data_IF_804623048132
#
_entry.id   IF_804623048132
#
_cell.length_a   1.000
_cell.length_b   1.000
_cell.length_c   1.000
_cell.angle_alpha   90.00
_cell.angle_beta   90.00
_cell.angle_gamma   90.00
#
_symmetry.space_group_name_H-M   'P 1'
#
loop_
_entity.id
_entity.type
_entity.pdbx_description
1 polymer ?
#
# COMPACT_ATOMS: atom_id res chain seq x y z
N UNK A 1 13.47 -1.62 -1.62
CA UNK A 1 15.14 -1.52 -2.03
C UNK A 1 15.24 -1.10 -3.20
N UNK A 2 14.71 -0.91 -4.62
CA UNK A 2 15.46 -0.58 -5.42
C UNK A 2 15.74 1.41 -5.55
N UNK A 3 14.28 1.62 -4.82
CA UNK A 3 14.60 3.17 -4.37
C UNK A 3 16.13 3.53 -4.04
N UNK A 4 15.74 3.11 -2.62
CA UNK A 4 16.46 3.43 -1.50
C UNK A 4 18.84 2.47 -1.74
N UNK A 5 18.60 1.63 -2.67
CA UNK A 5 19.85 1.27 -2.77
C UNK A 5 20.34 1.90 -4.44
N UNK A 6 19.32 1.71 -5.31
CA UNK A 6 20.07 2.01 -7.21
C UNK A 6 19.53 3.46 -7.35
N UNK A 7 18.43 3.97 -6.57
CA UNK A 7 17.98 5.67 -6.99
C UNK A 7 18.50 6.44 -6.07
N UNK A 8 18.73 5.88 -4.69
CA UNK A 8 19.22 7.13 -3.55
C UNK A 8 18.32 7.82 -2.83
N UNK A 9 17.31 7.59 -2.72
CA UNK A 9 15.93 7.88 -2.35
C UNK A 9 15.95 7.69 -0.56
N UNK A 10 15.94 8.45 0.11
CA UNK A 10 16.10 8.17 1.93
C UNK A 10 14.33 8.19 1.86
N UNK A 11 14.32 6.73 1.81
CA UNK A 11 12.81 5.83 1.94
C UNK A 11 12.07 5.58 2.94
N UNK A 12 11.17 6.14 3.18
CA UNK A 12 10.52 6.33 4.73
C UNK A 12 8.99 4.90 3.90
N UNK A 13 9.10 4.17 4.67
CA UNK A 13 7.95 2.75 4.57
C UNK A 13 6.75 3.07 5.31
N UNK A 14 5.59 2.97 4.46
CA UNK A 14 4.65 3.66 5.38
C UNK A 14 3.52 2.51 5.17
N UNK A 15 2.87 1.74 5.95
CA UNK A 15 1.75 0.87 5.92
C UNK A 15 0.56 1.09 6.74
N UNK A 16 -0.74 1.83 5.47
CA UNK A 16 -2.14 2.15 6.71
C UNK A 16 -2.68 0.82 6.33
N UNK A 17 -2.97 0.70 7.88
CA UNK A 17 -3.77 -0.53 8.61
C UNK A 17 -4.93 -0.49 8.67
N UNK A 18 -5.83 -0.86 8.21
CA UNK A 18 -7.40 -1.11 7.95
C UNK A 18 -8.31 -1.79 8.80
N UNK A 19 -7.30 -2.95 10.11
CA UNK A 19 -7.68 -3.50 10.70
C UNK A 19 -7.12 -5.38 10.03
N UNK A 20 -6.86 -5.54 9.20
CA UNK A 20 -6.12 -7.16 8.67
C UNK A 20 -5.22 -6.97 8.91
N UNK A 21 -4.04 -6.58 10.17
CA UNK A 21 -2.94 -7.13 10.68
C UNK A 21 -3.07 -7.43 12.18
N UNK A 22 -2.42 -8.52 12.03
CA UNK A 22 -2.06 -9.24 13.58
C UNK A 22 -0.88 -8.37 13.87
N UNK A 23 -0.40 -8.27 15.48
CA UNK A 23 0.68 -7.44 15.95
C UNK A 23 2.52 -7.95 15.39
N UNK A 24 2.27 -9.28 15.18
CA UNK A 24 3.18 -9.70 14.70
C UNK A 24 3.44 -9.31 13.14
N UNK A 25 2.10 -9.49 12.26
CA UNK A 25 2.86 -8.99 11.06
C UNK A 25 2.60 -7.76 10.65
N UNK A 26 2.68 -7.02 11.68
CA UNK A 26 3.21 -5.41 12.03
C UNK A 26 4.28 -4.98 12.17
N UNK A 27 4.69 -5.95 12.88
CA UNK A 27 6.32 -5.92 13.47
C UNK A 27 7.76 -6.49 12.58
N UNK A 28 6.76 -7.57 11.47
CA UNK A 28 7.71 -8.31 10.37
C UNK A 28 7.55 -7.51 9.44
N UNK A 29 6.57 -6.76 9.02
CA UNK A 29 6.43 -5.78 8.00
C UNK A 29 7.50 -4.67 8.47
N UNK A 30 7.78 -4.00 9.56
CA UNK A 30 8.78 -3.07 9.90
C UNK A 30 10.06 -3.80 9.94
N UNK A 31 10.42 -4.92 10.31
CA UNK A 31 11.51 -5.40 10.53
C UNK A 31 11.85 -5.46 8.71
N UNK A 32 11.30 -6.18 8.24
CA UNK A 32 11.34 -6.43 6.74
C UNK A 32 11.39 -4.67 5.73
N UNK A 33 10.74 -3.76 6.52
CA UNK A 33 11.03 -2.73 5.74
C UNK A 33 12.63 -1.98 6.10
N UNK A 34 13.00 -1.89 7.04
CA UNK A 34 14.62 -1.74 7.19
C UNK A 34 15.59 -2.25 6.69
N UNK A 35 15.03 -4.08 6.86
CA UNK A 35 15.80 -5.30 5.57
C UNK A 35 16.23 -4.45 4.09
N UNK A 36 15.22 -3.68 3.44
CA UNK A 36 14.67 -3.76 2.14
C UNK A 36 15.54 -1.77 1.94
N UNK A 37 15.72 -1.23 2.71
CA UNK A 37 16.52 -0.14 3.15
C UNK A 37 15.86 1.21 3.53
N UNK A 38 14.37 1.34 3.91
CA UNK A 38 13.83 2.21 4.58
C UNK A 38 14.35 2.98 5.64
N UNK A 39 14.73 3.98 5.57
CA UNK A 39 15.49 5.03 7.27
C UNK A 39 14.11 4.88 8.13
N UNK A 40 12.90 4.61 7.61
CA UNK A 40 12.03 4.87 8.77
C UNK A 40 10.59 3.68 8.37
N UNK A 41 9.91 3.50 9.46
CA UNK A 41 8.67 2.94 9.13
C UNK A 41 7.31 3.55 9.88
N UNK A 42 6.33 3.08 9.53
CA UNK A 42 5.57 4.06 10.32
C UNK A 42 4.17 2.87 10.21
N UNK A 43 3.25 2.41 10.77
CA UNK A 43 1.95 2.09 10.81
C UNK A 43 1.17 3.22 11.09
N UNK A 44 0.18 3.08 9.98
CA UNK A 44 -0.76 4.39 9.82
C UNK A 44 -1.92 3.84 10.49
N UNK A 45 -2.41 3.56 11.28
CA UNK A 45 -3.85 3.39 11.89
C UNK A 45 -5.04 4.32 11.70
N UNK A 46 -5.75 3.27 10.20
CA UNK A 46 -6.90 3.96 10.23
C UNK A 46 -8.10 3.46 10.59
N UNK A 47 -8.33 1.99 11.09
CA UNK A 47 -9.30 1.38 11.32
C UNK A 47 -10.47 1.86 11.89
N UNK A 48 -10.50 2.95 12.73
CA UNK A 48 -11.28 3.90 13.51
C UNK A 48 -12.08 4.51 12.11
N UNK A 49 -11.28 5.72 11.69
CA UNK A 49 -11.38 6.25 10.79
C UNK A 49 -12.15 5.61 9.21
N UNK A 50 -12.20 4.35 8.72
CA UNK A 50 -12.27 3.70 8.39
C UNK A 50 -13.58 3.37 8.43
N UNK A 51 -13.78 2.61 9.27
CA UNK A 51 -15.04 2.27 9.90
C UNK A 51 -16.65 3.47 9.99
N UNK A 52 -16.31 4.32 10.87
CA UNK A 52 -16.86 5.26 11.28
C UNK A 52 -17.51 6.28 9.70
N UNK A 53 -16.17 6.31 8.83
CA UNK A 53 -16.29 7.37 7.45
C UNK A 53 -17.20 6.40 6.62
N UNK A 54 -16.60 5.03 6.69
CA UNK A 54 -17.63 4.02 5.37
C UNK A 54 -17.82 2.80 5.48
N UNK A 55 -17.60 1.72 6.89
CA UNK A 55 -18.07 0.74 6.63
C UNK A 55 -19.57 0.89 7.21
N UNK A 56 -19.58 1.37 8.49
CA UNK A 56 -20.33 1.16 9.44
C UNK A 56 -22.57 1.74 8.46
N UNK A 57 -21.65 2.56 7.16
CA UNK A 57 -22.61 2.80 6.58
C UNK A 57 -23.20 1.92 5.10
N UNK A 58 -21.62 0.80 4.59
CA UNK A 58 -22.34 -0.06 3.84
C UNK A 58 -22.66 -1.06 4.52
N UNK A 59 -22.44 -0.99 6.06
CA UNK A 59 -23.19 -2.34 6.37
C UNK A 59 -24.37 -2.18 6.39
N UNK A 60 -24.96 -0.55 6.98
CA UNK A 60 -26.60 -0.45 7.40
C UNK A 60 -27.05 0.02 6.03
N UNK A 61 -26.54 0.00 4.88
CA UNK A 61 -26.98 0.66 3.76
C UNK A 61 -27.31 -1.22 3.02
N UNK A 62 -26.55 -2.21 3.40
CA UNK A 62 -26.94 -3.38 2.70
C UNK A 62 -26.43 -3.15 1.31
N UNK A 63 -25.00 -2.29 1.12
CA UNK A 63 -24.54 -1.44 0.38
C UNK A 63 -23.58 -2.64 -0.61
N UNK A 64 -24.11 -3.66 -1.78
CA UNK A 64 -23.63 -4.83 -2.34
C UNK A 64 -23.56 -4.24 -3.87
N UNK A 65 -22.37 -4.50 -4.46
CA UNK A 65 -21.92 -4.86 -6.22
C UNK A 65 -22.90 -6.40 -6.44
N UNK A 66 -24.04 -5.77 -7.61
CA UNK A 66 -24.67 -6.70 -8.61
C UNK A 66 -25.39 -7.45 -7.08
N UNK A 67 -25.80 -6.97 -6.27
CA UNK A 67 -26.26 -7.76 -5.16
C UNK A 67 -25.82 -9.01 -4.30
N UNK A 68 -24.78 -8.92 -4.50
CA UNK A 68 -23.37 -9.90 -4.19
C UNK A 68 -22.32 -9.87 -3.29
N UNK A 69 -21.68 -8.57 -3.90
CA UNK A 69 -20.65 -8.53 -3.44
C UNK A 69 -20.10 -6.92 -2.67
N UNK A 70 -19.42 -6.79 -1.40
CA UNK A 70 -19.57 -5.95 -0.59
C UNK A 70 -18.28 -4.94 -1.47
N UNK A 71 -18.35 -3.64 -1.65
CA UNK A 71 -17.25 -2.54 -2.24
C UNK A 71 -17.00 -2.26 -1.58
N UNK A 72 -16.88 -2.84 0.24
CA UNK A 72 -15.60 -2.10 1.13
C UNK A 72 -14.39 -2.25 0.46
N UNK A 73 -13.66 -3.11 -0.47
CA UNK A 73 -12.40 -2.58 -0.73
C UNK A 73 -12.00 -1.72 -1.62
N UNK A 74 -12.98 -1.00 -2.42
CA UNK A 74 -12.79 -0.25 -3.11
C UNK A 74 -12.71 1.16 -2.12
N UNK A 75 -13.52 0.96 -1.27
CA UNK A 75 -13.09 2.30 0.12
C UNK A 75 -12.26 2.08 1.01
N UNK A 76 -11.55 0.78 0.79
CA UNK A 76 -10.29 0.80 1.78
C UNK A 76 -9.34 0.81 1.06
N UNK A 77 -9.31 0.98 -0.25
CA UNK A 77 -7.99 1.30 -0.89
C UNK A 77 -8.14 3.43 -0.74
N UNK A 78 -9.43 3.96 -0.96
CA UNK A 78 -9.23 5.17 -0.41
C UNK A 78 -8.97 5.76 0.73
N UNK A 79 -9.09 4.64 1.77
CA UNK A 79 -8.59 5.06 3.22
C UNK A 79 -7.03 5.07 3.09
N UNK A 80 -6.60 3.65 2.73
CA UNK A 80 -4.96 4.12 3.02
C UNK A 80 -4.47 5.14 1.93
N UNK A 81 -5.01 4.90 0.76
CA UNK A 81 -4.22 6.54 0.00
C UNK A 81 -4.03 7.62 0.82
N UNK A 82 -5.68 8.46 1.53
CA UNK A 82 -5.88 9.28 2.02
C UNK A 82 -4.77 9.03 3.75
N UNK A 83 -4.59 8.11 4.41
CA UNK A 83 -3.40 8.08 5.36
C UNK A 83 -2.04 8.38 4.67
N UNK A 84 -1.63 7.40 3.80
CA UNK A 84 -0.15 7.94 3.01
C UNK A 84 -0.17 9.24 2.53
N UNK A 85 -0.92 9.95 1.86
CA UNK A 85 -0.92 11.28 1.43
C UNK A 85 -1.17 12.25 2.64
N UNK A 86 -1.41 12.19 3.03
CA UNK A 86 -1.31 12.94 4.90
C UNK A 86 -0.28 12.85 5.59
N UNK A 87 0.55 11.49 5.74
CA UNK A 87 1.68 11.57 6.11
C UNK A 87 2.80 12.12 5.21
N UNK A 88 2.73 11.95 3.96
CA UNK A 88 3.48 12.49 2.94
C UNK A 88 3.61 13.83 2.62
N UNK A 89 2.67 14.45 2.89
CA UNK A 89 2.50 16.13 3.57
C UNK A 89 3.15 16.49 4.71
N UNK A 90 2.58 15.81 6.16
CA UNK A 90 3.44 15.71 6.46
C UNK A 90 5.32 15.55 6.67
N UNK A 91 5.45 14.73 6.14
CA UNK A 91 6.65 14.56 6.52
C UNK A 91 7.57 15.56 5.40
N UNK A 92 7.13 16.54 4.50
CA UNK A 92 7.59 17.23 3.29
C UNK A 92 8.02 16.05 2.31
N UNK A 93 7.14 14.95 1.70
CA UNK A 93 7.45 14.03 1.23
C UNK A 93 7.79 14.53 -0.39
N UNK A 94 9.22 14.34 -1.08
CA UNK A 94 9.26 15.05 -3.02
C UNK A 94 8.23 13.71 -3.68
N UNK A 95 8.13 12.85 -3.19
CA UNK A 95 7.81 11.38 -3.70
C UNK A 95 6.40 10.47 -2.84
N UNK A 96 5.83 9.65 -3.85
CA UNK A 96 5.12 8.77 -2.98
C UNK A 96 5.30 7.52 -4.13
N UNK A 97 5.63 6.65 -3.45
CA UNK A 97 6.02 4.96 -4.10
C UNK A 97 4.67 4.21 -3.64
N UNK A 98 4.42 3.47 -5.24
CA UNK A 98 3.77 2.42 -4.97
C UNK A 98 3.42 1.11 -5.78
N UNK A 99 3.59 0.09 -5.35
CA UNK A 99 3.90 -1.21 -6.08
C UNK A 99 2.22 -2.02 -7.14
N UNK A 100 1.14 -0.99 -7.16
CA UNK A 100 0.03 -1.08 -8.17
C UNK A 100 0.35 -1.65 -9.37
N UNK A 101 -0.34 -2.61 -9.82
CA UNK A 101 -0.08 -3.01 -11.14
C UNK A 101 -0.93 -2.36 -12.16
N UNK A 102 -0.94 -2.38 -13.55
CA UNK A 102 -1.55 -1.82 -14.95
C UNK A 102 -2.95 -2.58 -14.63
N UNK A 103 -3.11 -3.63 -14.11
CA UNK A 103 -4.51 -4.43 -14.04
C UNK A 103 -5.01 -4.33 -13.21
N UNK A 104 -5.93 -3.82 -13.47
CA UNK A 104 -6.56 -3.42 -12.05
C UNK A 104 -7.33 -2.00 -11.82
N UNK A 105 -7.98 -1.71 -10.90
CA UNK A 105 -8.47 -0.91 -10.35
C UNK A 105 -7.80 -0.35 -8.89
N UNK A 106 -7.08 -0.60 -8.67
CA UNK A 106 -6.18 -0.10 -7.08
C UNK A 106 -5.16 1.03 -7.71
N UNK A 107 -4.41 0.81 -8.51
CA UNK A 107 -3.72 2.09 -9.29
C UNK A 107 -4.45 3.23 -9.39
N UNK A 108 -5.67 3.64 -10.04
CA UNK A 108 -6.60 4.53 -10.39
C UNK A 108 -6.78 5.11 -8.84
N UNK A 109 -7.47 4.07 -8.32
CA UNK A 109 -7.98 4.92 -7.13
C UNK A 109 -6.75 5.35 -5.64
N UNK A 110 -5.58 5.12 -6.10
CA UNK A 110 -4.15 5.44 -5.16
C UNK A 110 -3.95 6.67 -6.00
N UNK A 111 -3.28 6.51 -7.32
CA UNK A 111 -3.34 8.08 -8.13
C UNK A 111 -3.69 9.29 -7.97
N UNK A 112 -5.57 8.70 -7.98
CA UNK A 112 -6.26 9.56 -8.28
C UNK A 112 -6.24 10.53 -6.67
N UNK A 113 -6.22 9.68 -5.45
CA UNK A 113 -5.86 10.01 -4.26
C UNK A 113 -5.16 11.06 -4.11
N UNK A 114 -3.74 10.61 -4.54
CA UNK A 114 -2.59 11.16 -4.22
C UNK A 114 -2.29 12.42 -5.02
N UNK A 115 -2.65 12.45 -6.26
CA UNK A 115 -3.29 14.02 -6.90
C UNK A 115 -3.90 14.74 -6.52
N UNK A 116 -5.01 14.69 -5.76
CA UNK A 116 -5.74 15.45 -5.26
C UNK A 116 -5.28 16.14 -3.70
N UNK A 117 -4.99 14.85 -3.25
CA UNK A 117 -4.74 15.15 -1.40
C UNK A 117 -2.99 15.46 -1.21
N UNK A 118 -2.40 15.32 -2.15
CA UNK A 118 -0.23 15.29 -2.07
C UNK A 118 -0.15 16.26 -3.57
N UNK A 119 -1.18 17.59 -4.20
CA UNK A 119 -0.42 17.87 -5.42
C UNK A 119 1.39 18.42 -5.59
N UNK A 120 1.66 18.09 -6.10
CA UNK A 120 3.21 18.15 -6.66
C UNK A 120 3.98 16.84 -6.01
N UNK A 121 3.55 16.16 -5.55
CA UNK A 121 4.37 15.10 -4.61
C UNK A 121 4.32 14.54 -6.32
N UNK A 122 5.68 14.07 -6.37
CA UNK A 122 5.73 12.63 -7.54
C UNK A 122 5.11 11.23 -6.82
N UNK A 123 4.65 11.04 -8.09
CA UNK A 123 3.71 9.91 -7.78
C UNK A 123 4.79 8.83 -8.84
N UNK A 124 5.33 7.64 -7.93
CA UNK A 124 6.69 6.61 -8.69
C UNK A 124 5.69 5.47 -8.70
N UNK A 125 5.81 4.57 -9.85
CA UNK A 125 5.18 3.43 -9.98
C UNK A 125 5.79 2.28 -10.67
N UNK A 126 6.84 2.10 -9.79
CA UNK A 126 7.68 0.76 -10.60
C UNK A 126 7.60 -0.19 -10.89
N UNK A 127 6.37 -0.80 -10.44
CA UNK A 127 5.82 -2.48 -10.97
C UNK A 127 5.17 -1.85 -12.65
N UNK A 128 4.43 -0.86 -12.46
CA UNK A 128 4.15 -0.18 -13.78
C UNK A 128 5.19 -0.20 -14.68
N UNK A 129 5.98 1.00 -14.55
CA UNK A 129 6.66 1.85 -15.67
C UNK A 129 7.76 0.99 -15.81
N UNK A 130 8.01 -0.21 -15.12
CA UNK A 130 9.38 -1.06 -15.25
C UNK A 130 8.61 -2.26 -16.31
N UNK A 131 7.53 -2.58 -15.92
CA UNK A 131 6.59 -3.33 -16.48
C UNK A 131 6.62 -5.00 -16.10
N UNK A 132 7.14 -4.90 -14.61
CA UNK A 132 7.72 -6.38 -13.74
C UNK A 132 6.83 -7.35 -13.68
N UNK A 133 7.35 -8.49 -14.25
CA UNK A 133 6.59 -9.52 -13.66
C UNK A 133 6.72 -9.98 -12.56
N UNK A 134 6.05 -10.77 -11.43
CA UNK A 134 5.95 -10.95 -10.35
C UNK A 134 7.38 -12.17 -10.02
N UNK A 135 7.92 -12.89 -11.10
CA UNK A 135 9.23 -13.69 -10.99
C UNK A 135 10.63 -12.65 -11.19
N UNK A 136 10.23 -11.75 -12.31
CA UNK A 136 11.29 -10.52 -11.83
C UNK A 136 11.83 -9.90 -10.67
N UNK A 137 10.76 -9.67 -9.94
CA UNK A 137 10.94 -9.20 -8.90
C UNK A 137 11.39 -9.93 -7.67
N UNK A 138 11.00 -10.64 -7.77
CA UNK A 138 11.28 -12.28 -7.07
C UNK A 138 12.63 -12.26 -6.82
N UNK A 139 13.10 -12.35 -8.37
CA UNK A 139 14.61 -12.72 -8.49
C UNK A 139 15.52 -11.20 -8.19
N UNK A 140 14.86 -10.04 -8.69
CA UNK A 140 16.04 -8.97 -7.72
C UNK A 140 15.96 -8.87 -6.41
N UNK A 141 14.75 -9.48 -5.61
CA UNK A 141 14.75 -9.14 -4.20
C UNK A 141 16.21 -10.73 -3.66
N UNK A 142 16.32 -11.81 -4.95
CA UNK A 142 17.23 -12.74 -4.16
C UNK A 142 18.38 -12.12 -4.51
N UNK A 143 18.42 -11.74 -5.99
CA UNK A 143 19.57 -11.35 -6.07
C UNK A 143 20.61 -10.45 -5.11
N UNK A 144 19.73 -9.39 -4.54
CA UNK A 144 19.92 -7.97 -3.53
C UNK A 144 20.24 -8.95 -1.67
N UNK A 145 20.20 -10.34 -2.22
CA UNK A 145 19.85 -10.53 -0.56
C UNK A 145 18.93 -10.72 0.56
N UNK A 146 17.67 -10.82 -0.05
CA UNK A 146 16.96 -10.74 0.44
C UNK A 146 15.72 -11.76 0.15
N UNK A 147 16.06 -12.88 1.12
CA UNK A 147 15.22 -14.33 0.52
C UNK A 147 14.12 -14.26 1.66
N UNK A 148 12.58 -14.48 1.08
CA UNK A 148 11.73 -14.39 1.80
C UNK A 148 10.93 -15.52 1.20
N UNK A 149 9.47 -15.82 2.00
CA UNK A 149 8.67 -16.93 2.13
C UNK A 149 7.64 -16.38 0.69
N UNK A 150 8.12 -16.57 -0.77
CA UNK A 150 6.91 -16.01 -1.68
C UNK A 150 6.22 -17.33 -2.23
N UNK A 151 5.78 -18.33 -1.70
CA UNK A 151 4.70 -19.66 -1.78
C UNK A 151 3.56 -18.78 -1.73
N UNK A 152 3.65 -18.32 -0.70
CA UNK A 152 2.12 -17.35 0.14
C UNK A 152 1.91 -16.30 -0.64
N UNK A 153 2.25 -16.22 -1.36
CA UNK A 153 1.98 -14.46 -2.93
C UNK A 153 1.19 -15.44 -3.86
N UNK A 154 1.22 -16.36 -3.76
CA UNK A 154 0.56 -16.80 -5.22
C UNK A 154 -1.23 -16.82 -5.87
N UNK A 155 -1.11 -16.07 -4.28
CA UNK A 155 -3.03 -15.57 -4.26
C UNK A 155 -3.12 -14.49 -3.83
N UNK A 156 -3.66 -13.39 -4.12
CA UNK A 156 -3.76 -12.49 -3.02
C UNK A 156 -5.41 -12.90 -2.59
N UNK A 157 -5.31 -12.16 -1.14
CA UNK A 157 -6.32 -12.02 -0.38
C UNK A 157 -6.53 -10.59 0.47
N UNK A 158 -7.48 -10.08 0.07
CA UNK A 158 -7.96 -9.01 0.83
C UNK A 158 -8.81 -9.37 2.58
N UNK A 159 -7.45 -8.92 3.82
CA UNK A 159 -7.69 -10.19 4.90
C UNK A 159 -7.90 -8.22 5.26
N UNK A 160 -9.32 -7.84 5.34
CA UNK A 160 -10.12 -6.49 5.72
C UNK A 160 -11.17 -6.78 6.11
N UNK A 161 -11.38 -5.53 7.30
CA UNK A 161 -12.82 -6.08 7.89
C UNK A 161 -14.15 -6.01 6.95
#
# INVERSE_FOLDING_TARGET
MYLAKEKGYEVYAACANTGGFSEEQLKQNEENAYKLGAVKYVTLDVTREYYEKSLKYMVFGNVLRNGTYPISVSSERIFQGLAIARYANEIGADAIAHGSTGAGNDQIRFDMTFLVLAPGVEIITLTRDMALSRQQEIDYLNEHGFAADFTKLKYSYNVGL
#
